data_IF_473471290823
#
_entry.id   IF_473471290823
#
_cell.length_a   1.000
_cell.length_b   1.000
_cell.length_c   1.000
_cell.angle_alpha   90.00
_cell.angle_beta   90.00
_cell.angle_gamma   90.00
#
_symmetry.space_group_name_H-M   'P 1'
#
loop_
_entity.id
_entity.type
_entity.pdbx_description
1 polymer ?
#
# COMPACT_ATOMS: atom_id res chain seq x y z
N UNK A 1 1.05 9.16 16.76
CA UNK A 1 0.88 10.54 16.32
C UNK A 1 0.80 11.48 15.36
N UNK A 2 -1.00 11.69 15.51
CA UNK A 2 -1.79 12.49 14.14
C UNK A 2 -1.02 13.84 14.42
N UNK A 3 -0.19 14.14 13.19
CA UNK A 3 0.06 16.02 12.56
C UNK A 3 -1.54 15.93 11.75
N UNK A 4 -1.99 16.88 11.89
CA UNK A 4 -3.02 17.91 11.36
C UNK A 4 -2.50 19.01 10.26
N UNK A 5 -2.61 18.78 9.10
CA UNK A 5 -2.49 20.20 8.22
C UNK A 5 -3.95 20.58 8.14
N UNK A 6 -4.12 21.95 8.62
CA UNK A 6 -5.74 22.12 7.91
C UNK A 6 -5.22 23.58 7.55
N UNK A 7 -6.01 23.72 5.91
CA UNK A 7 -5.80 24.75 5.06
C UNK A 7 -7.27 25.17 4.60
N UNK A 8 -7.32 26.34 4.95
CA UNK A 8 -8.65 26.89 4.39
C UNK A 8 -8.70 27.78 2.91
N UNK A 9 -9.42 27.71 2.18
CA UNK A 9 -9.63 28.16 1.06
C UNK A 9 -10.44 28.93 0.50
N UNK A 10 -10.35 30.30 0.22
CA UNK A 10 -12.17 30.74 -0.19
C UNK A 10 -11.83 31.16 -1.86
N UNK A 11 -12.59 30.66 -2.98
CA UNK A 11 -12.52 30.85 -3.99
C UNK A 11 -13.90 32.02 -4.57
N UNK A 12 -12.93 32.56 -5.84
CA UNK A 12 -14.05 34.15 -6.13
C UNK A 12 -15.00 33.79 -6.78
N UNK A 13 -15.12 32.32 -7.04
CA UNK A 13 -16.08 32.52 -8.22
C UNK A 13 -16.56 30.66 -8.36
N UNK A 14 -17.43 30.56 -8.86
CA UNK A 14 -17.99 29.37 -9.17
C UNK A 14 -17.25 28.04 -10.40
N UNK A 15 -16.66 28.95 -11.04
CA UNK A 15 -15.36 28.22 -12.30
C UNK A 15 -14.12 27.87 -11.26
N UNK A 16 -13.65 28.66 -10.66
CA UNK A 16 -12.66 28.31 -9.73
C UNK A 16 -12.92 27.76 -8.98
N UNK A 17 -14.24 27.38 -8.27
CA UNK A 17 -14.64 26.16 -7.14
C UNK A 17 -14.33 25.04 -7.62
N UNK A 18 -15.52 25.20 -9.28
CA UNK A 18 -15.05 23.98 -10.00
C UNK A 18 -13.74 23.10 -10.09
N UNK A 19 -12.88 23.83 -10.82
CA UNK A 19 -11.37 23.77 -11.08
C UNK A 19 -10.88 22.87 -9.32
N UNK A 20 -10.81 23.93 -8.57
CA UNK A 20 -10.31 23.14 -6.91
C UNK A 20 -11.22 22.10 -6.67
N UNK A 21 -12.19 21.37 -6.75
CA UNK A 21 -13.20 20.14 -6.43
C UNK A 21 -12.66 19.36 -7.48
N UNK A 22 -12.55 19.43 -8.73
CA UNK A 22 -11.88 18.64 -9.60
C UNK A 22 -10.27 18.21 -9.22
N UNK A 23 -10.01 18.81 -9.20
CA UNK A 23 -7.99 18.91 -8.31
C UNK A 23 -8.00 17.99 -7.01
N UNK A 24 -8.75 18.60 -6.84
CA UNK A 24 -9.04 17.70 -5.10
C UNK A 24 -9.37 16.55 -5.01
N UNK A 25 -10.36 16.07 -5.60
CA UNK A 25 -11.12 14.82 -6.16
C UNK A 25 -10.07 14.10 -6.62
N UNK A 26 -8.91 14.20 -7.57
CA UNK A 26 -7.95 13.39 -8.41
C UNK A 26 -6.59 13.43 -7.60
N UNK A 27 -6.76 14.13 -6.23
CA UNK A 27 -5.54 14.34 -4.93
C UNK A 27 -6.14 13.24 -3.94
N UNK A 28 -7.65 13.09 -3.79
CA UNK A 28 -7.74 12.60 -2.66
C UNK A 28 -8.15 10.63 -3.47
N UNK A 29 -8.40 10.58 -4.48
CA UNK A 29 -8.19 9.42 -5.72
C UNK A 29 -6.80 8.90 -5.52
N UNK A 30 -5.78 9.64 -5.76
CA UNK A 30 -4.48 9.29 -5.97
C UNK A 30 -3.74 8.81 -4.38
N UNK A 31 -4.45 9.32 -3.20
CA UNK A 31 -3.90 8.98 -2.18
C UNK A 31 -4.85 7.66 -1.36
N UNK A 32 -5.83 7.77 -1.63
CA UNK A 32 -6.73 6.51 -1.68
C UNK A 32 -5.89 5.33 -2.65
N UNK A 33 -5.32 5.44 -3.39
CA UNK A 33 -4.76 4.20 -4.24
C UNK A 33 -3.55 4.17 -3.69
N UNK A 34 -2.45 5.50 -3.05
CA UNK A 34 -1.43 4.97 -3.02
C UNK A 34 -0.37 4.89 -2.03
N UNK A 35 -0.83 6.00 -1.07
CA UNK A 35 -0.54 6.14 0.60
C UNK A 35 -1.79 6.12 1.40
N UNK A 36 -2.64 4.71 1.39
CA UNK A 36 -3.97 4.89 2.28
C UNK A 36 -3.27 4.56 3.89
N UNK A 37 -4.01 4.95 4.74
CA UNK A 37 -3.60 5.31 6.42
C UNK A 37 -2.12 5.46 6.45
N UNK A 38 -1.65 6.27 5.50
CA UNK A 38 0.10 7.68 5.84
C UNK A 38 -0.86 8.77 5.52
N UNK A 39 -1.81 8.81 4.95
CA UNK A 39 -2.23 10.92 4.71
C UNK A 39 -3.84 10.32 4.57
N UNK A 40 -4.70 10.90 5.06
CA UNK A 40 -6.21 11.10 4.55
C UNK A 40 -6.70 12.59 4.61
N UNK A 41 -7.33 13.13 3.29
CA UNK A 41 -7.60 14.18 2.92
C UNK A 41 -9.35 14.17 3.26
N UNK A 42 -9.73 14.93 3.91
CA UNK A 42 -11.01 15.44 3.87
C UNK A 42 -11.17 16.48 3.70
N UNK A 43 -12.19 16.81 2.87
CA UNK A 43 -12.89 18.29 2.45
C UNK A 43 -14.36 18.48 3.05
N UNK A 44 -14.40 19.78 3.87
CA UNK A 44 -15.25 20.10 4.91
C UNK A 44 -15.86 21.83 4.36
N UNK A 45 -17.09 21.73 4.01
CA UNK A 45 -17.95 23.06 3.68
C UNK A 45 -17.92 23.65 4.94
N UNK A 46 -17.26 25.43 4.54
CA UNK A 46 -17.28 25.85 5.96
C UNK A 46 -18.58 26.82 6.19
N UNK A 47 -19.49 26.71 7.67
CA UNK A 47 -20.31 27.43 7.41
C UNK A 47 -20.47 28.87 8.97
N UNK A 48 -20.87 29.64 8.72
CA UNK A 48 -21.26 30.80 9.96
C UNK A 48 -22.97 30.64 9.59
N UNK A 49 -23.12 30.89 11.28
CA UNK A 49 -24.71 30.79 11.65
C UNK A 49 -25.08 29.41 10.90
N UNK A 50 -24.87 28.51 10.90
CA UNK A 50 -25.60 27.18 10.17
C UNK A 50 -25.98 27.35 8.78
N UNK A 51 -25.14 28.50 7.54
CA UNK A 51 -25.39 28.79 6.56
C UNK A 51 -23.90 27.91 5.57
N UNK A 52 -23.93 27.53 5.11
CA UNK A 52 -22.51 27.53 4.10
C UNK A 52 -22.47 28.91 3.36
N UNK A 53 -20.60 29.07 3.72
CA UNK A 53 -20.27 30.24 3.11
C UNK A 53 -19.97 30.17 1.54
N UNK A 54 -20.15 31.16 1.10
CA UNK A 54 -19.85 30.52 -0.75
C UNK A 54 -18.96 30.41 -0.92
N UNK A 55 -18.32 29.16 -1.62
CA UNK A 55 -17.22 29.32 -1.83
C UNK A 55 -15.63 29.19 -1.33
N UNK A 56 -16.52 28.41 -0.18
CA UNK A 56 -15.05 28.91 0.93
C UNK A 56 -15.31 27.23 1.59
N UNK A 57 -14.10 26.69 1.54
CA UNK A 57 -13.74 25.01 2.03
C UNK A 57 -12.69 25.10 3.16
N UNK A 58 -12.84 24.31 4.12
CA UNK A 58 -11.55 23.91 5.06
C UNK A 58 -11.24 22.25 4.25
N UNK A 59 -10.10 22.02 4.27
CA UNK A 59 -9.16 20.80 4.26
C UNK A 59 -8.29 20.37 5.17
N UNK A 60 -8.61 19.34 5.81
CA UNK A 60 -7.94 18.63 6.74
C UNK A 60 -6.93 17.63 6.24
N UNK A 61 -5.84 17.83 6.59
CA UNK A 61 -4.59 16.68 5.60
C UNK A 61 -4.21 15.99 7.27
N UNK A 62 -4.40 14.11 6.93
CA UNK A 62 -4.05 14.28 8.73
C UNK A 62 -2.91 13.25 8.54
N UNK A 63 -1.87 12.99 9.05
CA UNK A 63 -0.82 12.00 8.95
C UNK A 63 -0.71 11.08 10.13
N UNK A 64 0.13 9.86 9.73
CA UNK A 64 -0.37 9.18 10.96
C UNK A 64 1.36 9.43 11.62
N UNK A 65 2.27 9.94 11.64
CA UNK A 65 3.37 10.29 12.13
C UNK A 65 3.95 11.67 11.85
N UNK A 66 4.78 12.52 12.48
CA UNK A 66 5.75 13.91 12.14
C UNK A 66 6.17 13.16 10.93
N UNK A 67 7.30 11.82 10.49
CA UNK A 67 7.89 11.75 9.93
C UNK A 67 7.32 11.38 8.43
N UNK A 68 5.87 11.07 8.30
CA UNK A 68 5.09 10.96 7.24
C UNK A 68 4.77 12.85 7.14
N UNK A 69 4.47 13.41 7.87
CA UNK A 69 4.43 14.92 7.41
C UNK A 69 5.42 15.30 6.84
N UNK A 70 6.80 15.21 7.31
CA UNK A 70 7.82 15.49 7.10
C UNK A 70 8.56 15.18 5.50
N UNK A 71 7.96 14.00 4.93
CA UNK A 71 8.38 13.18 3.93
C UNK A 71 7.06 13.26 2.56
N UNK A 72 6.26 12.81 3.68
CA UNK A 72 4.91 12.77 2.33
C UNK A 72 3.71 14.43 2.10
N UNK A 73 3.98 15.73 3.05
CA UNK A 73 3.78 16.76 3.08
C UNK A 73 4.42 18.10 2.40
N UNK A 74 6.16 17.81 2.57
CA UNK A 74 6.88 18.39 1.46
C UNK A 74 7.53 18.43 -0.08
N UNK A 75 7.08 16.32 -0.06
CA UNK A 75 7.32 15.87 -1.39
C UNK A 75 6.50 15.44 -2.37
N UNK A 76 5.03 15.37 -1.79
CA UNK A 76 4.04 14.91 -2.23
C UNK A 76 3.80 16.03 -3.86
N UNK A 77 3.90 14.94 -5.06
CA UNK A 77 3.72 15.46 -6.46
C UNK A 77 2.23 15.68 -6.32
N UNK A 78 1.38 14.96 -6.09
CA UNK A 78 0.42 15.30 -6.01
C UNK A 78 -0.29 16.39 -5.66
N UNK A 79 -0.21 16.39 -4.36
CA UNK A 79 -0.22 17.76 -3.38
C UNK A 79 0.08 19.35 -3.82
N UNK A 80 2.22 18.64 -4.41
CA UNK A 80 2.20 19.84 -5.25
C UNK A 80 1.60 20.58 -6.46
N UNK A 81 0.75 19.46 -7.73
CA UNK A 81 -0.01 19.94 -8.39
C UNK A 81 -1.41 20.31 -8.34
N UNK A 82 -2.00 20.28 -7.14
CA UNK A 82 -3.04 20.64 -5.99
C UNK A 82 -2.56 22.75 -6.06
N UNK A 83 -1.65 22.44 -5.24
CA UNK A 83 -1.03 23.71 -5.19
C UNK A 83 -0.54 24.21 -5.97
N UNK A 84 -0.38 23.92 -7.42
CA UNK A 84 -0.29 24.76 -8.67
C UNK A 84 -1.60 25.20 -9.31
N UNK A 85 -2.56 24.69 -9.21
CA UNK A 85 -3.20 24.61 -9.80
C UNK A 85 -4.39 25.63 -8.44
N UNK A 86 -4.34 25.70 -7.48
CA UNK A 86 -4.76 27.24 -6.48
C UNK A 86 -3.72 27.83 -7.26
N UNK A 87 -2.38 28.36 -7.22
CA UNK A 87 -1.70 29.14 -7.60
C UNK A 87 -2.26 30.04 -8.55
N UNK A 88 -2.91 29.27 -9.93
CA UNK A 88 -3.57 29.68 -10.67
C UNK A 88 -5.21 30.20 -11.08
N UNK A 89 -6.03 29.63 -9.96
CA UNK A 89 -6.73 29.91 -9.49
C UNK A 89 -7.01 31.54 -9.02
N UNK A 90 -8.16 32.42 -8.84
CA UNK A 90 -9.03 33.55 -8.50
C UNK A 90 -8.90 32.93 -7.13
N UNK A 91 -7.87 33.07 -6.19
CA UNK A 91 -7.99 32.98 -4.71
C UNK A 91 -8.32 34.25 -4.11
N UNK A 92 -9.31 34.33 -3.14
CA UNK A 92 -9.45 35.81 -2.58
C UNK A 92 -8.70 35.55 -0.98
N UNK A 93 -9.16 34.47 -0.14
CA UNK A 93 -7.67 34.89 1.01
C UNK A 93 -7.76 32.84 1.03
N UNK A 94 -6.31 33.10 1.70
CA UNK A 94 -5.90 31.39 2.15
C UNK A 94 -5.04 31.42 3.23
N UNK A 95 -5.39 30.44 4.10
CA UNK A 95 -4.48 29.90 5.43
C UNK A 95 -3.98 29.02 5.41
N UNK A 96 -2.85 28.82 6.07
CA UNK A 96 -2.48 27.33 6.07
C UNK A 96 -1.73 27.23 7.80
N UNK A 97 -2.61 26.33 8.59
CA UNK A 97 -2.13 26.15 9.99
C UNK A 97 -2.19 24.64 10.16
N UNK A 98 -0.51 24.16 10.70
CA UNK A 98 -0.23 22.79 10.83
C UNK A 98 -0.57 22.59 12.29
N UNK A 99 -1.23 21.65 12.79
CA UNK A 99 -1.74 21.44 14.04
C UNK A 99 -0.42 20.01 14.30
N UNK A 100 -0.38 19.78 15.27
CA UNK A 100 0.16 19.12 15.91
C UNK A 100 -0.31 18.62 17.87
N UNK A 101 -0.20 17.89 17.89
CA UNK A 101 -0.41 17.57 19.60
C UNK A 101 0.87 17.71 20.30
N UNK A 102 2.14 18.18 20.01
CA UNK A 102 3.11 18.87 20.28
C UNK A 102 3.41 20.14 19.63
N UNK A 103 4.19 20.99 20.07
CA UNK A 103 4.81 22.34 20.05
C UNK A 103 5.88 22.61 18.90
N UNK A 104 5.58 22.48 17.21
CA UNK A 104 6.22 22.52 16.45
C UNK A 104 6.41 23.54 15.41
N UNK A 105 6.55 25.07 16.21
CA UNK A 105 6.67 26.13 15.30
C UNK A 105 7.71 26.46 14.62
N UNK A 106 8.57 25.74 14.42
CA UNK A 106 9.93 26.13 13.42
C UNK A 106 9.99 25.51 11.58
N UNK A 107 9.07 24.20 11.44
CA UNK A 107 8.97 23.43 10.23
C UNK A 107 8.12 23.85 9.34
N UNK A 108 7.03 24.52 9.94
CA UNK A 108 5.50 25.15 9.12
C UNK A 108 5.19 26.15 8.71
N UNK A 109 6.22 26.93 8.44
CA UNK A 109 6.28 28.26 7.44
C UNK A 109 6.58 28.04 5.95
N UNK A 110 7.70 26.65 5.95
CA UNK A 110 7.89 26.59 4.48
C UNK A 110 7.11 25.76 3.71
N UNK A 111 6.42 26.48 2.51
CA UNK A 111 5.99 26.26 1.49
C UNK A 111 6.37 24.89 0.93
N UNK A 112 5.62 24.06 0.40
CA UNK A 112 6.39 22.71 -0.10
C UNK A 112 7.29 22.92 -1.06
N UNK A 113 8.23 22.18 -1.66
CA UNK A 113 9.38 22.55 -2.35
C UNK A 113 8.79 21.73 -3.33
N UNK A 114 8.87 21.95 -4.81
CA UNK A 114 9.23 21.03 -6.28
C UNK A 114 9.50 20.05 -5.92
N UNK A 115 9.10 18.94 -6.07
CA UNK A 115 10.00 17.81 -6.18
C UNK A 115 9.64 16.84 -7.10
N UNK A 116 10.26 15.87 -7.41
CA UNK A 116 10.40 14.81 -8.56
C UNK A 116 9.55 13.41 -7.81
N UNK A 117 8.84 12.87 -8.44
CA UNK A 117 8.54 11.11 -7.31
C UNK A 117 9.73 10.27 -7.35
N UNK A 118 11.23 10.75 -7.33
CA UNK A 118 12.19 9.78 -7.38
C UNK A 118 12.94 10.46 -6.05
N UNK A 119 12.57 11.31 -5.53
CA UNK A 119 12.83 11.99 -4.38
C UNK A 119 12.83 11.33 -3.05
N UNK A 120 11.66 10.36 -3.02
CA UNK A 120 11.08 9.88 -2.17
C UNK A 120 12.45 8.65 -1.43
N UNK A 121 13.20 9.08 -0.73
CA UNK A 121 14.60 8.36 -0.08
C UNK A 121 14.23 7.32 0.85
N UNK A 122 13.24 7.63 2.00
CA UNK A 122 12.46 6.66 2.29
C UNK A 122 12.35 5.60 1.88
N UNK A 123 12.88 4.30 2.26
CA UNK A 123 12.34 3.03 1.88
C UNK A 123 11.37 2.04 2.65
N UNK A 124 10.79 3.00 3.28
CA UNK A 124 9.41 2.59 3.87
C UNK A 124 7.81 3.26 3.15
N UNK A 125 8.39 4.44 2.34
CA UNK A 125 7.08 4.78 1.71
C UNK A 125 7.82 4.55 -0.10
N UNK A 126 8.52 3.55 0.04
CA UNK A 126 8.94 2.99 -1.79
C UNK A 126 8.03 1.69 -1.78
N UNK A 127 7.52 1.06 -2.82
CA UNK A 127 6.93 -0.25 -3.03
C UNK A 127 7.79 -0.96 -2.68
N UNK A 128 7.51 -1.96 -1.76
CA UNK A 128 8.75 -3.18 -1.29
C UNK A 128 7.46 -4.79 -2.26
N UNK A 129 7.47 -5.62 -1.24
CA UNK A 129 7.67 -7.26 -1.66
C UNK A 129 6.64 -7.72 -0.66
N UNK A 130 4.91 -7.37 -0.97
CA UNK A 130 4.09 -8.11 -0.03
C UNK A 130 4.28 -9.82 -0.11
N UNK A 131 4.37 -10.33 0.67
CA UNK A 131 4.74 -11.81 1.06
C UNK A 131 3.45 -12.44 2.27
N UNK A 132 2.87 -13.41 1.13
CA UNK A 132 1.14 -14.20 1.50
C UNK A 132 2.26 -15.38 1.73
N UNK A 133 2.02 -15.49 3.87
CA UNK A 133 1.96 -16.70 4.44
C UNK A 133 1.37 -17.52 5.35
N UNK A 134 1.49 -19.00 5.60
CA UNK A 134 0.93 -19.56 6.34
C UNK A 134 1.64 -18.88 7.77
N UNK A 135 0.15 -18.93 9.34
CA UNK A 135 0.21 -18.36 10.15
C UNK A 135 0.53 -19.64 10.84
N UNK A 136 1.17 -20.81 10.73
CA UNK A 136 1.48 -22.25 11.40
C UNK A 136 2.61 -22.15 10.30
N UNK A 137 3.80 -23.03 10.79
CA UNK A 137 5.15 -23.62 10.48
C UNK A 137 4.99 -24.40 9.53
N UNK A 138 3.68 -25.29 9.44
CA UNK A 138 3.81 -26.40 8.75
C UNK A 138 4.36 -28.07 9.49
N UNK A 139 4.10 -28.86 8.54
CA UNK A 139 4.98 -30.02 9.14
C UNK A 139 6.35 -30.13 8.49
N UNK A 140 6.25 -29.70 7.55
CA UNK A 140 7.90 -30.15 6.57
C UNK A 140 8.64 -28.27 6.25
N UNK A 141 10.00 -28.69 6.72
CA UNK A 141 11.03 -27.65 7.42
C UNK A 141 11.39 -26.83 6.53
N UNK A 142 11.25 -27.07 4.98
CA UNK A 142 11.37 -26.47 3.70
C UNK A 142 10.30 -25.16 3.39
N UNK A 143 9.61 -25.18 4.05
CA UNK A 143 8.13 -23.97 4.04
C UNK A 143 8.92 -23.15 4.99
N UNK A 144 9.61 -23.11 6.40
CA UNK A 144 9.77 -22.13 7.15
C UNK A 144 11.65 -21.51 6.36
N UNK A 145 12.45 -22.50 5.73
CA UNK A 145 13.65 -22.84 5.05
C UNK A 145 13.40 -21.30 4.23
N UNK A 146 12.21 -21.42 3.15
CA UNK A 146 11.90 -20.60 2.19
C UNK A 146 11.60 -19.71 2.41
N UNK A 147 10.69 -19.49 3.23
CA UNK A 147 10.48 -17.86 4.09
C UNK A 147 12.19 -17.18 4.47
N UNK A 148 12.39 -17.86 5.51
CA UNK A 148 14.47 -17.76 5.29
C UNK A 148 14.83 -17.12 4.21
N UNK A 149 15.05 -17.45 2.99
CA UNK A 149 15.38 -17.17 2.28
C UNK A 149 14.36 -16.35 1.00
N UNK A 150 13.39 -16.23 1.06
CA UNK A 150 13.16 -14.86 0.78
C UNK A 150 13.26 -13.70 1.35
N UNK A 151 12.78 -13.66 2.76
CA UNK A 151 13.44 -12.59 3.66
C UNK A 151 14.94 -11.74 3.04
N UNK A 152 16.19 -12.95 3.44
CA UNK A 152 17.22 -12.73 3.18
C UNK A 152 17.36 -12.09 1.39
N UNK A 153 16.92 -12.86 0.66
CA UNK A 153 16.67 -12.03 -0.99
C UNK A 153 16.23 -10.60 -0.97
N UNK A 154 15.34 -10.41 -0.07
CA UNK A 154 14.46 -9.35 -0.50
C UNK A 154 14.91 -7.94 0.69
N UNK A 155 15.90 -8.36 1.34
CA UNK A 155 16.51 -6.91 2.22
C UNK A 155 18.21 -7.32 1.26
N UNK A 156 18.45 -8.24 1.23
CA UNK A 156 20.19 -8.08 0.79
C UNK A 156 20.31 -7.59 -0.45
N UNK A 157 19.71 -8.54 -1.70
CA UNK A 157 20.01 -8.68 -2.89
C UNK A 157 19.02 -7.35 -3.34
N UNK A 158 17.51 -7.81 -3.54
CA UNK A 158 16.66 -6.19 -3.88
C UNK A 158 16.14 -5.20 -2.89
N UNK A 159 17.00 -5.30 -2.10
CA UNK A 159 16.94 -4.10 -1.01
C UNK A 159 15.38 -3.27 -0.66
N UNK A 160 14.88 -4.28 -0.95
CA UNK A 160 13.12 -3.87 -0.83
C UNK A 160 12.40 -3.59 0.70
N UNK A 161 11.39 -3.22 1.04
CA UNK A 161 10.80 -3.19 1.99
C UNK A 161 9.85 -4.46 2.12
N UNK A 162 9.76 -5.53 3.06
CA UNK A 162 9.13 -6.30 3.24
C UNK A 162 7.90 -5.76 3.63
N UNK A 163 6.70 -6.02 2.74
CA UNK A 163 5.24 -6.04 3.57
C UNK A 163 4.59 -7.37 3.82
N UNK A 164 3.42 -7.35 5.17
CA UNK A 164 3.26 -8.58 5.42
C UNK A 164 2.20 -8.73 6.35
N UNK A 165 1.28 -9.39 6.79
CA UNK A 165 0.49 -9.44 7.83
C UNK A 165 0.51 -9.37 9.47
N UNK A 166 1.61 -9.37 9.78
CA UNK A 166 2.04 -8.42 11.10
C UNK A 166 1.98 -9.98 12.40
N UNK A 167 1.61 -10.90 11.95
CA UNK A 167 1.69 -12.02 12.56
C UNK A 167 3.33 -12.73 12.88
N UNK A 168 3.63 -13.27 13.99
CA UNK A 168 5.27 -13.01 15.20
C UNK A 168 5.49 -14.94 14.53
N UNK A 169 4.54 -15.71 14.07
CA UNK A 169 4.58 -17.31 14.66
C UNK A 169 4.33 -17.98 13.16
N UNK A 170 5.00 -19.11 12.95
CA UNK A 170 4.60 -20.01 11.63
C UNK A 170 5.75 -19.78 10.53
N UNK A 171 5.29 -20.04 9.26
CA UNK A 171 5.99 -19.05 8.08
C UNK A 171 5.75 -18.02 7.92
N UNK A 172 5.23 -17.21 7.85
CA UNK A 172 5.08 -15.58 8.44
C UNK A 172 6.09 -15.47 9.58
N UNK A 173 6.55 -15.78 10.73
CA UNK A 173 6.99 -15.02 11.80
C UNK A 173 7.95 -15.84 11.46
N UNK A 174 8.81 -16.66 10.56
CA UNK A 174 10.25 -16.80 10.68
C UNK A 174 10.95 -15.52 9.39
N UNK A 175 9.99 -15.37 8.19
CA UNK A 175 10.14 -14.15 7.29
C UNK A 175 10.19 -13.28 7.98
N UNK A 176 9.61 -12.79 8.95
CA UNK A 176 9.82 -11.45 9.30
C UNK A 176 10.68 -11.19 10.52
N UNK A 177 11.13 -12.65 11.49
CA UNK A 177 12.39 -12.55 12.14
C UNK A 177 13.68 -12.48 11.12
N UNK A 178 13.54 -12.88 10.15
CA UNK A 178 14.87 -13.15 9.16
C UNK A 178 14.87 -11.65 8.60
N UNK A 179 14.21 -11.15 8.23
CA UNK A 179 13.83 -9.74 7.44
C UNK A 179 14.62 -8.83 8.82
N UNK A 180 13.90 -8.63 10.05
CA UNK A 180 14.10 -8.21 11.15
C UNK A 180 16.09 -8.10 11.43
N UNK A 181 16.31 -9.88 11.27
CA UNK A 181 17.77 -9.95 11.84
C UNK A 181 18.73 -9.59 10.79
N UNK A 182 18.19 -8.92 9.70
CA UNK A 182 19.23 -8.49 8.68
C UNK A 182 19.08 -7.34 8.21
N UNK A 183 18.54 -6.60 9.67
CA UNK A 183 18.00 -4.98 9.34
C UNK A 183 17.56 -4.30 8.18
N UNK A 184 16.43 -5.69 7.95
CA UNK A 184 15.45 -5.05 6.88
C UNK A 184 14.35 -4.13 6.83
N UNK A 185 13.75 -3.46 5.96
CA UNK A 185 12.63 -2.44 6.05
C UNK A 185 10.93 -3.38 6.55
N UNK A 186 10.75 -2.90 7.31
CA UNK A 186 9.32 -3.95 7.62
C UNK A 186 8.20 -3.11 7.40
N UNK A 187 7.03 -3.48 7.07
CA UNK A 187 5.93 -2.71 6.98
C UNK A 187 4.73 -3.79 7.55
N UNK A 188 4.16 -3.54 8.53
CA UNK A 188 3.15 -4.42 9.27
C UNK A 188 1.96 -3.87 9.16
N UNK A 189 1.28 -4.98 8.65
CA UNK A 189 -0.63 -4.55 8.37
C UNK A 189 -1.39 -6.06 9.58
N UNK A 190 -1.62 -5.50 10.26
CA UNK A 190 -2.94 -5.89 11.34
C UNK A 190 -3.83 -5.81 11.77
N UNK A 191 -4.87 -6.41 11.75
CA UNK A 191 -5.93 -5.88 12.23
C UNK A 191 -6.00 -6.05 13.85
N UNK A 192 -7.01 -5.00 14.30
CA UNK A 192 -6.92 -4.99 15.71
C UNK A 192 -7.37 -6.35 16.41
N UNK A 193 -8.29 -6.82 16.55
CA UNK A 193 -9.09 -8.37 16.30
C UNK A 193 -8.18 -9.32 16.67
N UNK A 194 -6.82 -9.18 15.36
CA UNK A 194 -6.04 -10.24 15.65
C UNK A 194 -4.63 -10.32 16.56
N UNK A 195 -4.49 -8.94 16.51
CA UNK A 195 -3.41 -8.67 17.38
C UNK A 195 -3.01 -9.83 18.68
N UNK A 196 -4.07 -9.64 19.41
CA UNK A 196 -3.97 -11.23 20.52
C UNK A 196 -3.43 -12.35 20.30
N UNK A 197 -4.24 -13.03 18.93
CA UNK A 197 -4.05 -14.19 18.41
C UNK A 197 -2.84 -14.22 17.50
N UNK A 198 -2.27 -13.94 16.62
CA UNK A 198 -1.30 -13.68 15.76
C UNK A 198 -0.08 -13.47 16.25
N UNK A 199 0.12 -12.57 17.59
CA UNK A 199 1.00 -11.97 17.94
C UNK A 199 1.70 -12.56 19.31
N UNK A 200 2.51 -13.18 19.03
CA UNK A 200 3.94 -13.53 20.00
C UNK A 200 4.36 -12.90 20.91
N UNK A 201 4.57 -12.11 21.56
CA UNK A 201 5.94 -11.21 22.45
C UNK A 201 5.07 -10.16 21.61
N UNK A 202 6.46 -8.95 20.97
CA UNK A 202 6.24 -7.84 20.22
C UNK A 202 6.06 -8.22 19.14
N UNK A 203 5.22 -7.30 18.64
CA UNK A 203 4.84 -6.90 16.72
C UNK A 203 6.13 -6.81 16.10
N UNK A 204 6.46 -7.23 14.83
CA UNK A 204 7.42 -7.21 14.26
C UNK A 204 7.32 -6.41 13.01
N UNK A 205 8.06 -4.86 12.91
CA UNK A 205 7.36 -3.96 12.09
C UNK A 205 8.21 -2.82 12.43
N UNK A 206 8.78 -1.88 11.53
CA UNK A 206 9.27 -0.61 11.36
C UNK A 206 8.25 0.41 11.06
N UNK A 207 7.48 -0.06 10.35
CA UNK A 207 6.31 0.76 10.44
C UNK A 207 5.06 -0.14 10.41
N UNK A 208 3.94 -0.30 11.58
CA UNK A 208 2.92 -0.88 11.76
C UNK A 208 1.89 -0.08 11.49
N UNK A 209 0.55 -1.21 10.93
CA UNK A 209 -0.46 -0.09 10.53
C UNK A 209 -1.56 -1.33 11.25
N UNK A 210 -2.57 -0.80 12.24
CA UNK A 210 -3.44 -1.30 12.87
C UNK A 210 -4.79 -1.01 11.88
N UNK A 211 -5.17 -2.14 11.81
CA UNK A 211 -6.54 -1.91 11.01
C UNK A 211 -7.86 -2.03 11.12
N UNK A 212 -9.02 -1.92 11.49
CA UNK A 212 -10.64 -2.14 11.71
C UNK A 212 -11.06 -3.66 10.98
N UNK A 213 -10.92 -3.59 9.53
CA UNK A 213 -11.21 -4.74 8.72
C UNK A 213 -10.19 -5.33 8.33
N UNK A 214 -10.46 -6.93 7.63
CA UNK A 214 -9.45 -7.45 6.76
C UNK A 214 -9.95 -6.78 5.28
N UNK A 215 -10.22 -6.10 4.62
CA UNK A 215 -10.62 -5.26 3.35
C UNK A 215 -9.81 -4.28 3.66
N UNK A 216 -9.47 -3.45 4.70
CA UNK A 216 -9.00 -2.82 5.01
C UNK A 216 -6.87 -3.08 5.22
N UNK A 217 -6.90 -4.21 5.92
CA UNK A 217 -5.82 -4.72 5.87
C UNK A 217 -4.90 -5.26 4.03
N UNK A 218 -5.88 -5.78 3.57
CA UNK A 218 -5.62 -5.89 2.03
C UNK A 218 -5.38 -4.42 1.35
N UNK A 219 -6.28 -3.54 1.81
CA UNK A 219 -6.00 -2.51 0.84
C UNK A 219 -4.48 -1.96 1.17
N UNK A 220 -4.52 -2.01 2.13
CA UNK A 220 -3.18 -0.85 2.51
C UNK A 220 -2.18 -1.62 2.06
N UNK A 221 -2.34 -3.27 1.94
CA UNK A 221 -0.83 -3.63 1.52
C UNK A 221 -0.74 -3.88 0.51
N UNK A 222 -1.80 -3.83 -0.41
CA UNK A 222 -1.87 -3.92 -1.56
C UNK A 222 -0.85 -2.40 -2.17
N UNK A 223 -1.17 -1.18 -1.45
CA UNK A 223 -1.05 -0.05 -1.56
C UNK A 223 0.94 0.29 -1.63
N UNK A 224 1.55 -0.65 -0.46
CA UNK A 224 2.44 -0.25 0.17
C UNK A 224 3.35 -1.73 -1.14
N UNK A 225 3.08 -2.13 -2.21
CA UNK A 225 3.96 -3.21 -2.99
C UNK A 225 3.34 -3.33 -4.09
N UNK A 226 4.81 -3.74 -5.22
CA UNK A 226 4.37 -3.89 -6.45
C UNK A 226 4.59 -5.46 -7.02
N UNK A 227 5.07 -6.23 -6.10
CA UNK A 227 5.29 -7.41 -5.82
C UNK A 227 4.76 -7.91 -5.26
N UNK A 228 4.09 -9.16 -5.19
CA UNK A 228 3.50 -10.30 -4.24
C UNK A 228 3.96 -11.28 -4.25
N UNK A 229 4.67 -12.16 -3.25
CA UNK A 229 4.94 -13.36 -3.13
C UNK A 229 4.24 -14.56 -2.30
N UNK A 230 3.57 -15.12 -2.82
CA UNK A 230 3.06 -16.88 -1.97
C UNK A 230 4.11 -18.19 -1.17
N UNK A 231 3.80 -17.95 -0.44
CA UNK A 231 5.01 -18.62 0.66
C UNK A 231 3.90 -20.09 1.08
N UNK A 232 4.00 -21.31 1.24
CA UNK A 232 3.21 -22.05 2.07
C UNK A 232 2.16 -21.59 2.98
N UNK A 233 0.81 -21.81 2.76
CA UNK A 233 0.30 -21.37 4.01
C UNK A 233 -1.21 -22.29 4.08
N UNK A 234 -2.07 -21.92 4.53
CA UNK A 234 -3.47 -22.17 5.12
C UNK A 234 -4.32 -21.37 4.31
N UNK A 235 -5.74 -21.46 4.14
CA UNK A 235 -7.23 -20.76 3.83
C UNK A 235 -6.39 -19.20 3.46
N UNK A 236 -6.14 -18.49 4.50
CA UNK A 236 -5.96 -17.33 4.93
C UNK A 236 -4.73 -16.61 3.65
N UNK A 237 -3.53 -17.55 3.03
CA UNK A 237 -2.77 -17.44 1.88
C UNK A 237 -3.65 -17.65 0.66
N UNK A 238 -4.62 -18.73 0.68
CA UNK A 238 -5.17 -18.59 -0.70
C UNK A 238 -6.39 -17.82 -0.56
N UNK A 239 -7.06 -17.08 -0.27
CA UNK A 239 -7.54 -15.84 -0.38
C UNK A 239 -7.27 -14.48 -0.48
N UNK A 240 -5.96 -14.59 -0.13
CA UNK A 240 -5.23 -13.03 -0.18
C UNK A 240 -4.25 -13.30 -1.81
N UNK A 241 -3.76 -15.06 -2.30
CA UNK A 241 -3.22 -14.64 -3.18
C UNK A 241 -4.38 -14.65 -4.32
N UNK A 242 -5.64 -15.84 -4.47
CA UNK A 242 -6.92 -15.71 -5.55
C UNK A 242 -7.37 -14.71 -5.75
N UNK A 243 -7.86 -13.50 -4.45
CA UNK A 243 -7.66 -12.17 -5.03
C UNK A 243 -6.54 -11.16 -5.49
N UNK A 244 -5.36 -11.50 -5.65
CA UNK A 244 -4.84 -10.89 -6.41
C UNK A 244 -4.57 -11.57 -7.76
N UNK A 245 -4.80 -12.30 -7.64
CA UNK A 245 -4.72 -12.91 -9.34
C UNK A 245 -6.44 -12.16 -9.86
N UNK A 246 -7.02 -12.44 -9.07
CA UNK A 246 -8.58 -11.72 -9.67
C UNK A 246 -8.40 -9.94 -9.71
N UNK A 247 -7.54 -9.63 -9.54
CA UNK A 247 -7.84 -7.92 -9.27
C UNK A 247 -6.32 -7.62 -10.35
N UNK A 248 -5.93 -8.52 -10.80
CA UNK A 248 -4.64 -8.44 -12.10
C UNK A 248 -5.80 -8.64 -12.98
N UNK A 249 -6.00 -9.33 -13.50
CA UNK A 249 -7.27 -9.83 -14.36
C UNK A 249 -8.25 -8.86 -14.58
N UNK A 250 -8.43 -8.27 -13.45
CA UNK A 250 -9.43 -6.82 -13.40
C UNK A 250 -9.09 -5.48 -13.90
N UNK A 251 -7.60 -5.45 -13.63
CA UNK A 251 -6.87 -4.03 -14.04
C UNK A 251 -6.85 -3.36 -12.88
N UNK A 252 -7.26 -3.74 -11.71
CA UNK A 252 -7.52 -3.23 -10.18
C UNK A 252 -6.25 -3.06 -9.68
N UNK A 253 -4.99 -4.07 -9.93
CA UNK A 253 -4.06 -3.87 -9.20
C UNK A 253 -2.96 -5.09 -9.76
N UNK A 254 -1.84 -4.86 -10.46
CA UNK A 254 -0.93 -5.48 -10.99
C UNK A 254 0.05 -5.56 -10.94
N UNK A 255 0.67 -6.15 -10.06
CA UNK A 255 1.96 -6.38 -9.22
C UNK A 255 2.71 -7.68 -9.99
N UNK A 256 4.29 -7.73 -10.11
CA UNK A 256 4.44 -9.25 -10.43
C UNK A 256 4.28 -10.13 -9.05
N UNK A 257 3.78 -11.26 -9.42
CA UNK A 257 3.32 -12.38 -9.22
C UNK A 257 3.65 -13.45 -8.59
N UNK A 258 4.87 -13.94 -7.64
CA UNK A 258 5.26 -14.89 -7.36
C UNK A 258 5.08 -16.18 -6.57
N UNK A 259 5.11 -17.21 -6.90
CA UNK A 259 4.93 -18.45 -5.92
C UNK A 259 5.71 -19.37 -5.51
N UNK A 260 6.12 -19.26 -4.80
CA UNK A 260 7.10 -20.03 -3.88
C UNK A 260 6.81 -21.89 -3.45
N UNK A 261 6.89 -22.49 -5.04
CA UNK A 261 6.36 -23.91 -4.62
C UNK A 261 7.29 -24.85 -3.79
N UNK A 262 7.51 -24.92 -2.62
CA UNK A 262 8.86 -25.64 -1.70
C UNK A 262 8.24 -27.00 -1.61
N UNK A 263 8.27 -27.55 -2.20
CA UNK A 263 8.65 -29.07 -2.31
C UNK A 263 7.12 -29.48 -2.52
N UNK A 264 6.81 -28.76 -3.36
CA UNK A 264 5.21 -29.19 -4.27
C UNK A 264 4.08 -28.86 -3.73
N UNK A 265 4.28 -28.08 -2.65
CA UNK A 265 3.26 -27.22 -1.98
C UNK A 265 1.52 -27.31 -2.61
N UNK A 266 2.73 -26.27 -3.43
CA UNK A 266 1.48 -25.69 -4.48
C UNK A 266 0.75 -26.43 -5.47
N UNK A 267 1.57 -27.66 -5.96
CA UNK A 267 0.85 -28.44 -6.85
C UNK A 267 -0.92 -28.97 -6.81
N UNK A 268 -1.46 -28.75 -6.08
CA UNK A 268 -2.79 -29.48 -5.50
C UNK A 268 -3.78 -27.95 -6.78
N UNK A 269 -3.10 -26.56 -5.73
CA UNK A 269 -3.13 -25.31 -6.24
C UNK A 269 -3.21 -25.29 -7.85
N UNK A 270 -2.77 -25.53 -8.68
CA UNK A 270 -1.78 -25.71 -9.92
C UNK A 270 -2.62 -26.48 -10.22
N UNK A 271 -3.13 -27.54 -10.00
CA UNK A 271 -4.18 -28.68 -10.63
C UNK A 271 -5.78 -28.10 -10.63
N UNK A 272 -5.94 -27.08 -9.04
CA UNK A 272 -7.11 -26.29 -9.45
C UNK A 272 -7.39 -25.70 -10.87
N UNK A 273 -5.78 -24.79 -10.98
CA UNK A 273 -6.18 -23.83 -12.09
C UNK A 273 -6.12 -24.45 -13.38
N UNK A 274 -5.45 -25.37 -13.36
CA UNK A 274 -6.10 -26.41 -14.69
C UNK A 274 -7.34 -26.90 -14.97
N UNK A 275 -7.70 -27.41 -13.84
CA UNK A 275 -9.45 -27.72 -13.49
C UNK A 275 -10.21 -26.63 -14.02
N UNK A 276 -9.79 -25.36 -14.01
CA UNK A 276 -10.67 -24.16 -14.26
C UNK A 276 -10.54 -24.00 -15.42
N UNK A 277 -9.41 -24.03 -16.05
CA UNK A 277 -9.03 -23.74 -17.29
C UNK A 277 -9.83 -24.67 -18.43
N UNK A 278 -9.94 -25.83 -18.21
CA UNK A 278 -10.23 -27.34 -18.84
C UNK A 278 -11.64 -26.92 -18.59
N UNK A 279 -12.80 -26.70 -17.75
CA UNK A 279 -14.08 -26.22 -17.39
C UNK A 279 -14.39 -25.00 -17.97
N UNK A 280 -13.46 -24.14 -18.30
CA UNK A 280 -13.77 -22.92 -19.30
C UNK A 280 -14.33 -21.97 -18.14
N UNK A 281 -14.01 -21.83 -16.78
CA UNK A 281 -14.01 -20.71 -15.91
C UNK A 281 -12.09 -19.62 -15.67
N UNK A 282 -11.56 -20.47 -16.48
CA UNK A 282 -10.10 -19.55 -16.25
C UNK A 282 -9.53 -19.24 -17.49
N UNK A 283 -8.74 -18.57 -18.14
CA UNK A 283 -8.21 -18.28 -19.22
C UNK A 283 -6.54 -19.32 -18.71
N UNK A 284 -6.04 -19.73 -20.15
CA UNK A 284 -4.31 -20.32 -20.30
C UNK A 284 -3.73 -19.32 -19.34
N UNK A 285 -3.86 -17.85 -19.75
CA UNK A 285 -3.04 -16.92 -19.82
C UNK A 285 -2.66 -16.54 -18.44
N UNK A 286 -3.61 -17.03 -17.18
CA UNK A 286 -3.16 -16.89 -15.85
C UNK A 286 -1.62 -17.90 -15.24
N UNK A 287 -1.01 -18.35 -16.35
CA UNK A 287 0.23 -18.92 -16.16
C UNK A 287 1.17 -18.12 -16.69
N UNK A 288 1.04 -17.00 -17.76
CA UNK A 288 1.49 -15.83 -18.13
C UNK A 288 2.27 -14.95 -17.12
N UNK A 289 1.15 -14.54 -15.99
CA UNK A 289 1.24 -13.41 -15.13
C UNK A 289 1.96 -14.06 -13.77
N UNK A 290 1.76 -15.48 -13.59
CA UNK A 290 1.84 -16.12 -11.95
C UNK A 290 3.02 -16.78 -11.84
N UNK A 291 4.34 -16.16 -11.53
CA UNK A 291 5.55 -16.99 -11.73
C UNK A 291 5.48 -17.81 -10.74
N UNK A 292 5.40 -19.45 -10.31
CA UNK A 292 6.08 -20.52 -10.41
C UNK A 292 7.38 -20.89 -10.26
N UNK A 293 7.76 -20.87 -8.94
CA UNK A 293 9.41 -21.57 -8.88
C UNK A 293 9.35 -22.21 -7.57
N UNK A 294 9.82 -23.58 -7.58
CA UNK A 294 10.50 -24.49 -6.07
C UNK A 294 10.86 -23.80 -5.12
N UNK A 295 11.95 -22.66 -5.32
CA UNK A 295 12.43 -21.63 -4.39
C UNK A 295 12.23 -20.43 -4.69
N UNK A 296 12.24 -19.80 -3.33
CA UNK A 296 12.52 -18.04 -3.03
C UNK A 296 13.18 -17.51 -4.19
N UNK A 297 14.51 -17.72 -4.09
CA UNK A 297 15.60 -17.35 -5.18
C UNK A 297 15.28 -16.99 -6.57
N UNK A 298 14.41 -18.87 -6.71
CA UNK A 298 13.92 -19.33 -8.06
C UNK A 298 12.75 -17.59 -8.22
N UNK A 299 12.03 -17.83 -7.73
CA UNK A 299 10.72 -16.86 -8.03
C UNK A 299 11.67 -15.22 -7.97
N UNK A 300 12.40 -14.85 -7.46
CA UNK A 300 12.63 -13.57 -6.99
C UNK A 300 13.81 -13.13 -8.25
N UNK A 301 14.73 -14.32 -8.78
CA UNK A 301 15.14 -13.85 -10.05
C UNK A 301 14.26 -14.19 -11.09
N UNK A 302 13.40 -14.69 -11.27
CA UNK A 302 12.54 -14.74 -12.62
C UNK A 302 11.43 -13.88 -12.84
N UNK A 303 11.18 -12.68 -11.15
CA UNK A 303 10.43 -11.78 -11.19
C UNK A 303 11.28 -10.53 -11.46
N UNK A 304 12.69 -10.87 -11.45
CA UNK A 304 13.04 -9.33 -12.19
C UNK A 304 13.78 -8.93 -13.12
N UNK A 305 13.44 -9.91 -13.82
CA UNK A 305 13.24 -9.60 -15.52
C UNK A 305 12.02 -9.98 -16.00
N UNK A 306 10.74 -9.74 -15.31
CA UNK A 306 9.48 -10.42 -15.55
C UNK A 306 8.49 -8.89 -15.82
N UNK A 307 8.25 -8.60 -16.82
CA UNK A 307 6.86 -7.75 -17.41
C UNK A 307 5.67 -7.93 -17.38
N UNK A 308 4.69 -7.63 -16.48
CA UNK A 308 3.29 -8.56 -16.68
C UNK A 308 2.54 -8.17 -18.47
N UNK A 309 1.71 -8.86 -18.72
CA UNK A 309 1.33 -8.80 -19.89
C UNK A 309 0.23 -7.79 -19.99
N UNK A 310 0.02 -7.32 -21.25
CA UNK A 310 -1.50 -6.51 -20.98
C UNK A 310 -2.55 -6.93 -20.64
N UNK A 311 -3.37 -6.20 -19.93
CA UNK A 311 -4.52 -6.58 -19.52
C UNK A 311 -5.52 -6.32 -20.85
N UNK A 312 -6.58 -7.69 -20.82
CA UNK A 312 -7.89 -7.75 -21.79
C UNK A 312 -8.49 -6.55 -21.42
N UNK A 313 -8.79 -6.30 -19.91
CA UNK A 313 -9.67 -5.38 -19.20
C UNK A 313 -8.81 -4.45 -19.27
N UNK A 314 -7.88 -3.48 -20.22
CA UNK A 314 -7.35 -2.32 -20.01
C UNK A 314 -8.87 -1.10 -19.58
N UNK A 315 -9.48 -1.46 -20.36
CA UNK A 315 -10.59 -0.16 -20.46
C UNK A 315 -11.81 -0.25 -19.36
N UNK A 316 -11.33 -0.98 -18.39
CA UNK A 316 -11.94 -0.54 -16.71
C UNK A 316 -11.05 0.48 -16.16
N UNK A 317 -11.63 1.20 -15.92
CA UNK A 317 -11.35 1.90 -14.76
C UNK A 317 -12.17 1.74 -13.50
N UNK A 318 -10.75 1.90 -12.43
CA UNK A 318 -11.74 1.84 -10.81
C UNK A 318 -11.41 2.91 -10.13
N UNK A 319 -12.78 3.70 -9.24
CA UNK A 319 -12.05 4.80 -8.56
C UNK A 319 -11.83 4.70 -7.43
N UNK A 320 -11.61 3.56 -6.36
CA UNK A 320 -10.73 3.25 -5.36
C UNK A 320 -9.86 1.56 -5.82
N UNK A 321 -8.89 1.25 -4.92
CA UNK A 321 -8.17 -0.25 -5.17
C UNK A 321 -9.17 -0.62 -4.10
N UNK A 322 -9.41 -2.13 -4.02
CA UNK A 322 -9.90 -2.71 -3.12
C UNK A 322 -9.52 -3.01 -1.76
#
# INVERSE_FOLDING_TARGET
MVVAAVFTIKLRDSAAEKQFLDAFALLQQHVARNEPGTLTYELHQVFENNRPVSHQYLVMERYSSVRDFEETHLKSAPLQNLFKVVAGIAVEEQTLTVGSNVDLQPAIDSRPKVCSDNEIADPLLQKGVLVFAGARSGSNPAYTQEAKALAKYIVEEAKQPVVYGGGTVGVMGELAKEARALNGKIISIIPSSLSGREVSGSMIGDRIYTTATMSERKSIMFAHANTVVALPGGVGTFDELLEVITLFQLNAYRPKIGVVNADGFFEPFIALLKHLIAEGFLEENVFDFVVIKPTAIGVMEALKSFVPPPSPASTLTWASRP
#
